data_IF_596506696072
#
_entry.id   IF_596506696072
#
_cell.length_a   1.000
_cell.length_b   1.000
_cell.length_c   1.000
_cell.angle_alpha   90.00
_cell.angle_beta   90.00
_cell.angle_gamma   90.00
#
_symmetry.space_group_name_H-M   'P 1'
#
loop_
_entity.id
_entity.type
_entity.pdbx_description
1 polymer ?
#
# COMPACT_ATOMS: atom_id res chain seq x y z
N UNK A 1 18.70 -21.56 -2.92
CA UNK A 1 17.54 -21.89 -3.75
C UNK A 1 16.39 -22.09 -1.58
N UNK A 2 16.72 -22.88 -0.69
CA UNK A 2 15.42 -23.22 0.50
C UNK A 2 16.24 -21.97 1.82
N UNK A 3 17.43 -21.49 1.35
CA UNK A 3 17.37 -19.82 2.39
C UNK A 3 16.73 -18.97 2.05
N UNK A 4 16.67 -18.49 0.41
CA UNK A 4 16.12 -17.85 -0.50
C UNK A 4 14.03 -17.69 0.29
N UNK A 5 14.20 -18.78 -0.31
CA UNK A 5 12.33 -19.05 0.29
C UNK A 5 12.27 -18.99 1.53
N UNK A 6 13.22 -19.59 2.89
CA UNK A 6 13.08 -19.01 4.27
C UNK A 6 13.57 -17.85 4.34
N UNK A 7 14.30 -16.73 3.73
CA UNK A 7 14.47 -15.65 3.90
C UNK A 7 13.24 -14.64 3.51
N UNK A 8 12.45 -15.17 2.47
CA UNK A 8 11.57 -14.56 1.94
C UNK A 8 10.27 -14.44 3.36
N UNK A 9 9.85 -16.15 3.67
CA UNK A 9 8.55 -16.75 4.36
C UNK A 9 9.44 -15.63 6.03
N UNK A 10 10.27 -15.95 6.65
CA UNK A 10 10.22 -15.20 7.92
C UNK A 10 10.57 -14.05 7.57
N UNK A 11 11.42 -13.16 6.67
CA UNK A 11 11.29 -12.10 6.20
C UNK A 11 10.25 -11.18 5.78
N UNK A 12 9.03 -11.49 5.68
CA UNK A 12 7.58 -11.35 5.63
C UNK A 12 6.80 -11.59 6.57
N UNK A 13 6.98 -12.69 7.35
CA UNK A 13 6.46 -12.98 9.00
C UNK A 13 7.09 -11.90 9.99
N UNK A 14 8.44 -11.36 9.97
CA UNK A 14 9.04 -10.60 10.79
C UNK A 14 8.57 -9.46 10.22
N UNK A 15 8.15 -8.76 9.38
CA UNK A 15 7.89 -7.54 8.95
C UNK A 15 6.51 -7.18 8.93
N UNK A 16 5.44 -8.24 9.05
CA UNK A 16 4.15 -7.62 9.46
C UNK A 16 4.09 -7.65 11.03
N UNK A 17 4.53 -8.33 11.44
CA UNK A 17 4.95 -8.20 13.14
C UNK A 17 5.48 -7.00 13.49
N UNK A 18 6.55 -6.55 12.80
CA UNK A 18 7.25 -5.64 13.39
C UNK A 18 6.62 -4.48 12.76
N UNK A 19 5.97 -4.20 11.90
CA UNK A 19 5.33 -3.08 10.98
C UNK A 19 4.15 -3.08 12.17
N UNK A 20 3.08 -3.79 12.97
CA UNK A 20 2.38 -3.94 14.12
C UNK A 20 2.75 -3.09 14.95
N UNK A 21 3.79 -3.68 15.95
CA UNK A 21 4.50 -3.48 16.71
C UNK A 21 4.93 -2.38 16.99
N UNK A 22 5.35 -1.90 15.59
CA UNK A 22 5.86 0.26 15.09
C UNK A 22 4.83 0.81 15.70
N UNK A 23 3.43 0.35 14.71
CA UNK A 23 2.33 1.33 14.60
C UNK A 23 1.95 1.46 15.98
N UNK A 24 1.20 0.42 16.73
CA UNK A 24 0.76 0.49 18.40
C UNK A 24 2.08 1.16 19.22
N UNK A 25 3.04 0.85 18.96
CA UNK A 25 4.63 1.73 19.81
C UNK A 25 4.58 3.49 19.51
N UNK A 26 4.28 3.54 18.36
CA UNK A 26 4.75 4.92 17.28
C UNK A 26 2.82 5.61 18.11
N UNK A 27 1.57 5.35 17.57
CA UNK A 27 0.02 5.89 17.80
C UNK A 27 0.30 6.07 19.53
N UNK A 28 0.73 4.93 20.51
CA UNK A 28 0.85 5.24 22.15
C UNK A 28 1.32 6.45 22.27
N UNK A 29 3.33 6.26 21.60
CA UNK A 29 3.86 7.09 22.05
C UNK A 29 3.02 8.38 21.55
N UNK A 30 2.98 8.85 20.75
CA UNK A 30 2.07 10.07 19.90
C UNK A 30 1.01 10.44 20.94
N UNK A 31 0.01 9.46 21.43
CA UNK A 31 -0.67 9.75 22.58
C UNK A 31 -0.40 10.45 23.75
N UNK A 32 0.83 9.99 24.62
CA UNK A 32 0.92 9.95 25.37
C UNK A 32 1.97 11.92 25.63
N UNK A 33 2.22 12.22 23.90
CA UNK A 33 2.70 13.82 24.10
C UNK A 33 1.35 14.49 23.54
N UNK A 34 0.41 14.21 23.90
CA UNK A 34 -1.07 14.76 23.54
C UNK A 34 -1.72 15.38 22.13
N UNK A 35 -0.87 14.26 21.10
CA UNK A 35 -0.96 14.50 20.03
C UNK A 35 -2.85 13.71 19.68
N UNK A 36 -3.45 14.71 19.01
CA UNK A 36 -5.11 14.25 19.26
C UNK A 36 -5.07 13.03 18.57
N UNK A 37 -6.52 12.52 19.02
CA UNK A 37 -6.88 11.04 18.54
C UNK A 37 -6.49 10.39 17.09
N UNK A 38 -7.23 11.99 16.58
CA UNK A 38 -7.83 11.88 15.13
C UNK A 38 -6.26 12.18 14.40
N UNK A 39 -5.10 12.66 14.76
CA UNK A 39 -3.88 12.55 14.25
C UNK A 39 -2.64 11.57 14.01
N UNK A 40 -3.56 10.83 15.59
CA UNK A 40 -2.81 9.47 15.63
C UNK A 40 -3.41 8.55 14.42
N UNK A 41 -4.70 8.56 14.26
CA UNK A 41 -5.31 7.93 13.08
C UNK A 41 -4.59 7.84 11.67
N UNK A 42 -4.88 9.19 10.96
CA UNK A 42 -4.72 9.58 10.15
C UNK A 42 -2.89 9.52 9.51
N UNK A 43 -2.12 10.15 10.42
CA UNK A 43 -0.66 10.31 10.31
C UNK A 43 0.00 8.51 10.67
N UNK A 44 -0.41 8.26 12.58
CA UNK A 44 0.52 6.87 12.64
C UNK A 44 -0.14 5.76 11.75
N UNK A 45 -1.32 5.64 12.45
CA UNK A 45 -1.59 4.15 11.85
C UNK A 45 -2.07 4.07 10.06
N UNK A 46 -2.26 5.60 9.62
CA UNK A 46 -2.27 6.03 8.09
C UNK A 46 -0.98 5.40 7.24
N UNK A 47 0.44 6.14 8.05
CA UNK A 47 1.41 5.52 7.83
C UNK A 47 1.60 4.39 7.96
N UNK A 48 1.49 3.76 8.83
CA UNK A 48 1.64 2.58 9.59
C UNK A 48 1.54 1.36 9.45
N UNK A 49 0.41 1.05 8.07
CA UNK A 49 0.00 0.19 7.02
C UNK A 49 0.88 0.01 6.22
N UNK A 50 1.03 0.79 5.52
CA UNK A 50 2.39 0.98 4.30
C UNK A 50 3.55 1.43 4.64
N UNK A 51 3.83 0.81 5.82
CA UNK A 51 5.46 1.14 6.39
C UNK A 51 5.57 -0.23 5.81
N UNK A 52 5.26 -1.35 5.71
CA UNK A 52 6.53 -2.80 5.02
C UNK A 52 6.74 -1.86 4.04
N UNK A 53 5.62 -1.35 2.98
CA UNK A 53 5.98 -1.05 1.16
C UNK A 53 7.05 -0.18 1.32
N UNK A 54 7.51 0.93 2.28
CA UNK A 54 8.10 2.10 2.13
C UNK A 54 9.15 1.48 2.73
N UNK A 55 9.17 0.74 3.82
CA UNK A 55 10.64 0.05 3.82
C UNK A 55 11.26 -0.97 3.57
N UNK A 56 10.82 -1.85 2.62
CA UNK A 56 11.05 -2.61 1.81
C UNK A 56 11.58 -2.29 0.24
N UNK A 57 10.61 -0.94 -0.13
CA UNK A 57 11.44 0.01 -1.39
C UNK A 57 12.45 0.69 -0.91
N UNK A 58 12.54 1.94 -0.19
CA UNK A 58 13.78 2.10 0.14
C UNK A 58 14.70 1.58 0.62
N UNK A 59 14.83 0.51 1.13
CA UNK A 59 15.43 -0.65 1.23
C UNK A 59 16.71 -1.32 -0.22
N UNK A 60 15.58 -1.44 -0.78
CA UNK A 60 15.64 -1.98 -2.39
C UNK A 60 16.50 -1.07 -3.16
N UNK A 61 16.03 -0.11 -3.11
CA UNK A 61 16.53 1.01 -4.12
C UNK A 61 17.94 1.93 -2.97
N UNK A 62 18.44 1.46 -2.17
CA UNK A 62 19.60 1.85 -1.37
C UNK A 62 20.41 0.75 -1.96
N UNK A 63 20.10 -0.30 -2.20
CA UNK A 63 21.17 -1.53 -2.67
C UNK A 63 21.20 -1.84 -3.51
N UNK A 64 20.53 -1.21 -4.57
CA UNK A 64 20.97 -0.66 -5.90
C UNK A 64 19.74 -1.61 -6.77
N UNK A 65 18.74 -2.08 -6.31
CA UNK A 65 17.54 -2.64 -6.86
C UNK A 65 16.31 -1.78 -6.42
N UNK A 66 16.11 -0.64 -7.55
CA UNK A 66 15.21 0.12 -7.56
C UNK A 66 14.40 -0.43 -8.56
N UNK A 67 14.23 -1.44 -9.52
CA UNK A 67 13.11 -1.77 -10.06
C UNK A 67 12.71 -2.81 -9.04
N UNK A 68 12.64 -3.62 -8.07
CA UNK A 68 12.23 -4.12 -7.39
C UNK A 68 11.13 -3.43 -6.46
N UNK A 69 11.60 -2.01 -6.14
CA UNK A 69 10.82 -0.85 -5.58
C UNK A 69 9.85 -0.55 -6.05
N UNK A 70 9.65 -0.34 -7.32
CA UNK A 70 8.90 -0.21 -8.17
C UNK A 70 7.86 -0.80 -8.22
N UNK A 71 8.65 -2.44 -8.48
CA UNK A 71 7.63 -3.55 -8.45
C UNK A 71 7.14 -3.80 -6.72
N UNK A 72 7.24 -3.48 -6.58
CA UNK A 72 6.66 -3.15 -4.88
C UNK A 72 5.37 -2.15 -5.02
N UNK A 73 5.63 -0.95 -5.31
CA UNK A 73 4.67 -0.11 -5.08
C UNK A 73 3.55 -0.17 -5.64
N UNK A 74 3.46 -0.67 -7.62
CA UNK A 74 2.99 -0.78 -8.32
C UNK A 74 2.09 -2.09 -8.31
N UNK A 75 3.07 -3.46 -7.95
CA UNK A 75 2.44 -4.39 -7.34
C UNK A 75 1.33 -4.58 -6.17
N UNK A 76 1.40 -3.94 -5.23
CA UNK A 76 0.90 -3.54 -4.25
C UNK A 76 -0.33 -2.64 -4.51
N UNK A 77 -0.32 -1.13 -5.42
CA UNK A 77 -1.64 -1.40 -6.23
C UNK A 77 -2.58 -1.90 -6.61
N UNK A 78 -2.01 -3.20 -7.48
CA UNK A 78 -2.68 -3.95 -8.46
C UNK A 78 -3.10 -5.38 -7.43
N UNK A 79 -2.28 -5.16 -6.13
CA UNK A 79 -2.87 -6.44 -5.54
C UNK A 79 -3.75 -6.00 -4.41
N UNK A 80 -3.88 -4.74 -3.89
CA UNK A 80 -4.99 -3.97 -3.30
C UNK A 80 -6.20 -3.74 -4.04
N UNK A 81 -6.54 -3.08 -4.75
CA UNK A 81 -7.67 -3.21 -6.28
C UNK A 81 -8.31 -4.62 -6.55
N UNK A 82 -6.97 -5.91 -6.62
CA UNK A 82 -7.75 -7.38 -7.73
C UNK A 82 -7.64 -7.75 -6.39
N UNK A 83 -6.90 -8.03 -5.68
CA UNK A 83 -6.63 -9.64 -4.90
C UNK A 83 -7.49 -9.04 -3.71
N UNK A 84 -7.23 -7.74 -2.66
CA UNK A 84 -7.59 -7.62 -1.83
C UNK A 84 -9.07 -7.06 -1.56
N UNK A 85 -9.54 -6.25 -2.26
CA UNK A 85 -10.76 -5.47 -2.53
C UNK A 85 -11.61 -6.89 -3.20
N UNK A 86 -10.94 -7.48 -3.62
CA UNK A 86 -11.97 -8.75 -4.57
C UNK A 86 -12.11 -10.27 -3.69
N UNK A 87 -11.05 -10.27 -2.40
CA UNK A 87 -11.15 -11.09 -1.43
C UNK A 87 -12.47 -10.95 -0.84
N UNK A 88 -11.98 -9.15 0.11
CA UNK A 88 -12.72 -8.83 0.57
C UNK A 88 -14.07 -8.47 0.66
N UNK A 89 -14.62 -8.26 -0.63
CA UNK A 89 -15.72 -8.38 -1.67
C UNK A 89 -16.88 -9.60 -1.50
N UNK A 90 -15.98 -10.81 -2.39
CA UNK A 90 -16.74 -12.24 -1.60
C UNK A 90 -17.14 -12.41 -0.48
N UNK A 91 -16.14 -12.52 0.37
CA UNK A 91 -16.31 -12.46 2.05
C UNK A 91 -17.20 -11.49 2.88
N UNK A 92 -17.19 -10.34 2.24
CA UNK A 92 -18.23 -9.16 2.36
C UNK A 92 -18.16 -7.92 2.00
N UNK A 93 -19.79 -8.25 0.86
CA UNK A 93 -20.21 -7.22 -0.18
C UNK A 93 -19.85 -5.73 0.50
N UNK A 94 -19.44 -4.88 -0.15
CA UNK A 94 -19.06 -3.81 0.44
C UNK A 94 -20.21 -2.24 -0.33
N UNK A 95 -20.86 -1.72 0.27
CA UNK A 95 -21.61 -0.77 0.14
C UNK A 95 -20.33 0.64 0.17
N UNK A 96 -21.06 1.54 -0.80
CA UNK A 96 -20.07 2.29 -0.89
C UNK A 96 -20.70 3.82 -0.71
N UNK A 97 -20.35 4.70 0.41
CA UNK A 97 -20.84 5.40 0.23
C UNK A 97 -20.52 6.76 -0.23
N UNK A 98 -21.34 8.03 -0.08
CA UNK A 98 -21.08 9.12 -1.38
C UNK A 98 -19.80 9.81 -0.88
N UNK A 99 -19.60 10.28 0.32
CA UNK A 99 -18.13 10.57 0.92
C UNK A 99 -17.07 9.88 -0.04
N UNK A 100 -16.26 8.79 0.08
CA UNK A 100 -15.27 8.46 -0.62
C UNK A 100 -14.90 8.45 -1.88
N UNK A 101 -16.52 8.47 -2.77
CA UNK A 101 -16.73 8.58 -3.81
C UNK A 101 -16.35 9.59 -4.87
N UNK A 102 -16.55 11.23 -3.93
CA UNK A 102 -16.52 12.17 -4.42
C UNK A 102 -15.46 12.96 -4.20
N UNK A 103 -14.26 12.40 -2.96
CA UNK A 103 -12.90 13.09 -2.74
C UNK A 103 -12.03 11.93 -3.17
N UNK A 104 -12.11 10.95 -2.74
CA UNK A 104 -10.65 10.03 -2.68
C UNK A 104 -10.68 9.44 -3.79
N UNK A 105 -11.49 8.78 -4.46
CA UNK A 105 -11.25 7.84 -6.15
C UNK A 105 -11.18 9.12 -7.01
N UNK A 106 -11.11 10.48 -6.97
CA UNK A 106 -11.24 11.36 -8.43
C UNK A 106 -9.65 11.74 -7.79
N UNK A 107 -9.30 11.51 -6.64
CA UNK A 107 -7.59 12.22 -6.39
C UNK A 107 -6.97 10.73 -7.01
N UNK A 108 -7.15 9.31 -6.12
CA UNK A 108 -6.37 8.68 -7.04
C UNK A 108 -6.32 8.42 -8.31
N UNK A 109 -7.71 8.72 -9.17
CA UNK A 109 -7.32 8.89 -10.35
C UNK A 109 -6.42 10.05 -11.02
N UNK A 110 -6.59 11.01 -10.31
CA UNK A 110 -5.50 12.26 -10.82
C UNK A 110 -3.86 12.29 -10.31
N UNK A 111 -3.82 11.01 -9.40
CA UNK A 111 -2.35 10.96 -8.89
C UNK A 111 -1.83 9.95 -9.89
N UNK A 112 -2.73 8.78 -10.11
CA UNK A 112 -1.73 7.78 -11.05
C UNK A 112 -2.25 8.45 -12.78
N UNK A 113 -2.54 9.38 -12.79
CA UNK A 113 -2.62 9.51 -13.96
C UNK A 113 -1.21 10.58 -14.45
N UNK A 114 -1.39 11.59 -13.25
CA UNK A 114 0.40 12.38 -12.94
C UNK A 114 1.69 11.67 -12.94
N UNK A 115 1.68 10.50 -11.97
CA UNK A 115 2.85 9.58 -11.80
C UNK A 115 2.81 8.91 -13.37
N UNK A 116 1.94 8.54 -14.38
CA UNK A 116 1.96 7.91 -15.52
C UNK A 116 2.83 8.98 -16.78
N UNK A 117 2.02 10.63 -16.39
CA UNK A 117 3.15 11.71 -16.84
C UNK A 117 4.17 11.44 -17.37
N UNK A 118 4.30 11.41 -15.66
CA UNK A 118 5.83 11.50 -15.28
C UNK A 118 7.05 10.10 -15.77
N UNK A 119 6.53 9.25 -15.36
CA UNK A 119 7.16 7.88 -16.74
C UNK A 119 7.38 8.07 -17.58
N UNK A 120 6.42 8.61 -18.57
CA UNK A 120 6.05 8.60 -19.87
C UNK A 120 7.97 8.31 -20.83
N UNK A 121 8.39 9.21 -20.29
CA UNK A 121 9.80 9.22 -20.90
C UNK A 121 10.40 8.21 -20.51
N UNK A 122 9.96 7.18 -20.23
CA UNK A 122 10.51 5.65 -19.63
C UNK A 122 11.77 5.69 -18.34
N UNK A 123 11.85 7.04 -17.44
CA UNK A 123 12.65 7.42 -16.32
C UNK A 123 11.06 7.84 -15.11
N UNK A 124 11.89 7.23 -14.78
CA UNK A 124 11.65 8.24 -13.13
C UNK A 124 12.86 8.75 -12.47
N UNK A 125 12.93 10.48 -12.75
CA UNK A 125 14.37 11.29 -12.45
C UNK A 125 13.74 11.41 -11.17
N UNK A 126 15.01 12.16 -10.41
CA UNK A 126 14.81 12.89 -8.97
C UNK A 126 13.73 13.78 -9.02
N UNK A 127 13.66 14.72 -10.18
CA UNK A 127 12.74 16.07 -9.93
C UNK A 127 10.83 15.04 -10.15
N UNK A 128 10.51 14.23 -10.84
CA UNK A 128 9.68 13.13 -10.90
C UNK A 128 9.13 12.68 -9.46
N UNK A 129 9.98 12.06 -8.41
CA UNK A 129 10.09 11.60 -7.27
C UNK A 129 9.55 12.74 -6.57
N UNK A 130 10.56 14.12 -6.21
CA UNK A 130 10.42 15.30 -5.78
C UNK A 130 9.11 15.70 -5.96
N UNK A 131 8.44 15.44 -7.08
CA UNK A 131 6.93 16.00 -7.79
C UNK A 131 6.34 14.93 -6.88
N UNK A 132 5.97 13.39 -6.96
CA UNK A 132 5.23 12.53 -6.02
C UNK A 132 5.09 13.08 -4.43
N UNK A 133 6.59 13.59 -3.62
CA UNK A 133 6.42 13.34 -2.49
C UNK A 133 6.00 14.91 -1.83
N UNK A 134 5.80 16.05 -2.89
CA UNK A 134 5.43 16.97 -2.92
C UNK A 134 3.53 17.01 -2.52
N UNK A 135 3.12 16.41 -3.85
CA UNK A 135 1.93 15.70 -4.07
C UNK A 135 1.12 15.05 -2.60
N UNK A 136 2.07 14.11 -2.22
CA UNK A 136 2.00 13.74 -1.13
C UNK A 136 2.16 14.28 0.59
N UNK A 137 2.45 15.44 0.51
CA UNK A 137 2.67 16.38 1.97
C UNK A 137 1.90 17.01 1.65
N UNK A 138 1.36 17.20 0.42
CA UNK A 138 0.05 17.91 0.16
C UNK A 138 -1.24 17.38 0.53
N UNK A 139 -1.26 16.32 -0.21
CA UNK A 139 -2.59 15.36 -0.08
C UNK A 139 -2.76 15.09 1.90
N UNK A 140 -1.95 15.07 2.21
CA UNK A 140 -1.64 14.39 3.52
C UNK A 140 -2.35 16.08 4.60
N UNK A 141 -1.32 16.92 4.35
CA UNK A 141 -2.07 18.01 4.80
C UNK A 141 -2.87 18.81 4.60
N UNK A 142 -3.87 18.47 3.65
CA UNK A 142 -4.70 18.78 3.27
C UNK A 142 -5.77 17.81 4.01
N UNK A 143 -5.74 16.28 3.56
CA UNK A 143 -6.64 15.29 4.77
C UNK A 143 -6.69 15.95 6.25
N UNK A 144 -5.71 16.19 6.56
CA UNK A 144 -4.78 16.59 8.33
C UNK A 144 -5.96 17.90 8.63
N UNK A 145 -6.03 18.77 7.77
CA UNK A 145 -6.71 20.44 7.75
C UNK A 145 -8.04 19.88 7.78
N UNK A 146 -8.90 19.41 6.84
CA UNK A 146 -10.22 18.65 6.43
C UNK A 146 -10.67 18.01 7.89
N UNK A 147 -9.68 17.41 8.57
CA UNK A 147 -10.72 16.49 9.71
C UNK A 147 -10.48 17.19 10.69
N UNK A 148 -9.54 17.72 11.01
CA UNK A 148 -9.54 19.32 11.79
C UNK A 148 -11.40 20.18 12.08
N UNK A 149 -11.54 20.37 10.57
CA UNK A 149 -12.83 20.98 10.49
C UNK A 149 -14.10 19.91 10.82
N UNK A 150 -14.03 18.66 10.59
CA UNK A 150 -14.98 18.26 10.75
C UNK A 150 -15.16 16.76 11.90
N UNK A 151 -15.68 17.20 12.92
CA UNK A 151 -15.10 16.21 14.15
C UNK A 151 -16.14 14.84 14.19
N UNK A 152 -16.76 14.90 13.53
CA UNK A 152 -17.83 13.56 13.94
C UNK A 152 -17.75 12.54 12.63
N UNK A 153 -16.17 12.50 12.44
CA UNK A 153 -15.78 11.43 11.65
C UNK A 153 -15.97 9.94 12.55
N UNK A 154 -16.05 9.03 12.31
CA UNK A 154 -16.15 7.73 12.77
C UNK A 154 -15.04 7.13 13.41
N UNK A 155 -14.08 7.61 12.23
CA UNK A 155 -12.78 7.11 12.84
C UNK A 155 -12.04 7.74 14.06
N UNK A 156 -12.18 8.81 14.18
CA UNK A 156 -11.99 9.64 15.40
C UNK A 156 -12.39 8.93 17.12
N UNK A 157 -14.17 8.35 16.84
CA UNK A 157 -14.65 7.61 17.91
C UNK A 157 -14.03 6.48 18.41
N UNK A 158 -13.42 5.80 17.45
CA UNK A 158 -13.34 4.17 17.62
C UNK A 158 -11.82 4.35 18.13
N UNK A 159 -10.54 5.17 17.83
CA UNK A 159 -9.71 5.49 17.71
C UNK A 159 -9.38 6.23 19.58
N UNK A 160 -10.27 6.90 19.88
CA UNK A 160 -10.66 7.08 21.52
C UNK A 160 -10.41 6.07 22.10
N UNK A 161 -11.26 5.16 22.02
CA UNK A 161 -11.15 4.33 23.19
C UNK A 161 -9.82 3.12 23.65
N UNK A 162 -9.13 2.71 22.23
CA UNK A 162 -7.97 1.91 22.22
C UNK A 162 -6.26 2.54 22.50
N UNK A 163 -6.27 3.92 22.63
CA UNK A 163 -4.93 4.08 22.22
C UNK A 163 -4.33 4.40 23.80
N UNK A 164 -5.03 4.06 24.89
CA UNK A 164 -4.27 4.28 26.12
C UNK A 164 -4.06 3.09 27.39
N UNK A 165 -3.45 2.11 26.04
CA UNK A 165 -3.56 0.48 26.70
C UNK A 165 -2.05 0.54 27.20
N UNK A 166 -0.80 1.43 26.83
CA UNK A 166 0.71 0.83 27.46
C UNK A 166 1.17 1.72 28.35
N UNK A 167 2.08 1.74 29.30
CA UNK A 167 3.31 2.67 29.50
C UNK A 167 3.99 2.97 28.80
N UNK A 168 4.24 4.85 28.72
CA UNK A 168 4.73 5.47 27.87
C UNK A 168 6.85 4.93 27.75
N UNK A 169 7.23 4.33 28.58
CA UNK A 169 8.75 3.31 28.21
C UNK A 169 8.23 2.29 27.67
N UNK A 170 7.10 1.06 27.53
CA UNK A 170 6.92 -0.19 26.55
C UNK A 170 6.49 0.49 25.43
N UNK A 171 5.90 1.84 24.84
CA UNK A 171 4.98 2.47 24.27
C UNK A 171 7.03 2.95 23.49
N UNK A 172 7.50 3.87 23.87
CA UNK A 172 8.34 3.86 23.25
C UNK A 172 9.61 2.55 22.83
N UNK A 173 9.58 1.60 23.81
CA UNK A 173 10.13 0.51 23.54
C UNK A 173 10.23 -0.43 22.25
N UNK A 174 8.47 -0.47 21.87
CA UNK A 174 8.11 -0.88 20.55
C UNK A 174 8.51 0.17 19.45
N UNK A 175 8.45 1.49 19.79
CA UNK A 175 8.36 2.57 18.44
C UNK A 175 9.87 1.77 18.08
N UNK A 176 10.99 1.51 19.17
CA UNK A 176 12.48 1.71 18.84
C UNK A 176 12.38 0.24 18.00
N UNK A 177 11.87 -0.40 19.03
CA UNK A 177 12.29 -1.89 18.50
C UNK A 177 11.48 -2.53 17.19
N UNK A 178 10.18 -2.23 16.98
CA UNK A 178 9.61 -2.39 16.09
C UNK A 178 10.36 -1.95 14.57
N UNK A 179 10.65 -0.66 14.68
CA UNK A 179 11.65 0.43 13.69
C UNK A 179 12.88 -0.63 13.39
N UNK A 180 13.26 -1.42 14.30
CA UNK A 180 14.51 -2.03 14.03
C UNK A 180 14.41 -3.01 13.55
N UNK A 181 13.34 -3.69 14.09
CA UNK A 181 12.80 -5.20 13.59
C UNK A 181 12.11 -4.98 12.00
N UNK A 182 11.58 -3.47 12.03
CA UNK A 182 11.13 -3.31 10.41
C UNK A 182 12.22 -3.53 9.57
N UNK A 183 13.29 -2.36 9.58
CA UNK A 183 14.61 -2.52 9.07
C UNK A 183 15.28 -3.86 8.75
N UNK A 184 15.47 -4.83 9.92
CA UNK A 184 15.79 -6.01 9.81
C UNK A 184 15.55 -7.12 8.62
N UNK A 185 13.98 -7.40 8.59
CA UNK A 185 13.18 -8.14 8.43
C UNK A 185 12.82 -7.33 6.68
N UNK A 186 12.71 -6.61 6.43
CA UNK A 186 13.09 -5.77 5.24
C UNK A 186 13.91 -6.14 4.63
N UNK A 187 15.21 -6.58 5.48
CA UNK A 187 17.05 -6.63 4.51
C UNK A 187 16.75 -8.02 4.34
N UNK A 188 15.93 -9.30 5.07
CA UNK A 188 16.41 -10.30 4.92
C UNK A 188 15.04 -11.05 3.43
N UNK A 189 13.95 -10.42 3.61
CA UNK A 189 13.07 -10.13 2.84
C UNK A 189 13.52 -9.67 1.25
N UNK A 190 14.38 -8.42 1.22
CA UNK A 190 14.42 -7.93 -0.27
C UNK A 190 15.78 -9.23 -0.39
N UNK A 191 16.91 -9.45 0.15
CA UNK A 191 18.13 -10.25 0.08
C UNK A 191 17.00 -11.69 -0.53
N UNK A 192 16.42 -12.37 -0.01
CA UNK A 192 15.59 -13.69 -0.34
C UNK A 192 15.28 -13.27 -1.61
N UNK A 193 14.62 -12.47 -2.11
CA UNK A 193 13.73 -11.58 -3.22
C UNK A 193 14.86 -12.02 -4.28
N UNK A 194 15.49 -10.99 -4.33
CA UNK A 194 17.03 -10.53 -5.37
C UNK A 194 17.60 -12.05 -5.71
N UNK A 195 18.10 -12.74 -4.37
CA UNK A 195 18.05 -14.33 -4.63
C UNK A 195 17.50 -15.17 -5.81
N UNK A 196 16.17 -14.84 -5.12
CA UNK A 196 15.27 -16.03 -5.71
C UNK A 196 15.17 -15.60 -7.31
N UNK A 197 15.10 -14.01 -7.72
CA UNK A 197 15.12 -13.61 -8.82
C UNK A 197 16.51 -13.86 -9.63
N UNK A 198 17.65 -14.07 -9.26
CA UNK A 198 18.58 -14.42 -9.95
C UNK A 198 18.86 -15.90 -9.90
N UNK A 199 18.03 -16.92 -9.15
CA UNK A 199 18.50 -18.29 -9.36
C UNK A 199 17.19 -18.52 -10.35
N UNK A 200 15.84 -17.56 -10.45
CA UNK A 200 14.71 -18.22 -11.55
C UNK A 200 15.03 -17.08 -12.76
N UNK A 201 16.27 -16.61 -12.85
CA UNK A 201 16.35 -16.06 -14.31
C UNK A 201 14.99 -14.85 -14.43
N UNK A 202 14.32 -14.42 -13.20
CA UNK A 202 13.15 -13.77 -13.73
C UNK A 202 13.92 -12.34 -13.03
N UNK A 203 13.18 -11.09 -13.57
CA UNK A 203 13.65 -9.77 -13.24
C UNK A 203 13.02 -9.55 -11.83
N UNK A 204 14.05 -8.46 -11.05
CA UNK A 204 13.76 -7.81 -9.98
C UNK A 204 12.10 -7.33 -9.30
N UNK A 205 11.94 -7.16 -10.70
CA UNK A 205 10.78 -5.85 -10.78
C UNK A 205 9.64 -6.98 -10.70
N UNK A 206 9.54 -8.32 -11.44
CA UNK A 206 8.48 -9.56 -11.41
C UNK A 206 8.07 -9.94 -9.99
N UNK A 207 9.69 -10.19 -9.23
CA UNK A 207 9.46 -10.86 -7.67
C UNK A 207 8.88 -9.18 -7.25
N UNK A 208 8.88 -8.11 -7.08
CA UNK A 208 8.32 -6.62 -7.23
C UNK A 208 6.90 -6.99 -6.75
N UNK A 209 6.20 -7.15 -8.58
CA UNK A 209 4.96 -6.97 -8.65
C UNK A 209 4.11 -8.09 -8.04
N UNK A 210 5.02 -9.77 -7.58
CA UNK A 210 4.54 -10.66 -7.07
C UNK A 210 4.87 -11.05 -5.57
N UNK A 211 5.55 -11.55 -5.30
CA UNK A 211 5.53 -11.93 -4.36
C UNK A 211 5.74 -11.06 -2.80
N UNK A 212 6.52 -9.82 -2.93
CA UNK A 212 6.86 -9.09 -2.32
C UNK A 212 5.98 -7.73 -2.07
N UNK A 213 4.98 -7.55 -3.11
CA UNK A 213 4.11 -6.71 -3.18
C UNK A 213 2.79 -7.96 -2.13
N UNK A 214 2.27 -9.06 -2.98
CA UNK A 214 1.05 -9.56 -1.97
C UNK A 214 1.69 -10.11 -0.18
N UNK A 215 2.52 -9.74 0.26
CA UNK A 215 3.39 -9.94 1.14
C UNK A 215 3.48 -8.78 1.94
N UNK A 216 3.75 -7.84 1.39
CA UNK A 216 3.92 -6.22 1.91
C UNK A 216 2.53 -5.91 2.71
N UNK A 217 1.39 -5.88 1.61
CA UNK A 217 0.05 -5.73 1.68
C UNK A 217 -1.09 -6.94 2.13
N UNK A 218 -0.51 -7.51 2.82
CA UNK A 218 -1.25 -8.52 3.87
C UNK A 218 -1.83 -7.73 5.32
N UNK A 219 -1.24 -6.83 5.73
CA UNK A 219 -1.57 -5.64 6.80
C UNK A 219 -3.09 -5.53 6.11
N UNK A 220 -3.12 -5.02 5.05
CA UNK A 220 -4.16 -4.42 4.38
C UNK A 220 -5.27 -5.04 4.16
N UNK A 221 -5.00 -6.53 3.73
CA UNK A 221 -5.52 -7.60 3.30
C UNK A 221 -6.73 -8.47 5.11
N UNK A 222 -5.82 -8.04 6.07
CA UNK A 222 -6.36 -8.50 7.32
C UNK A 222 -7.69 -7.23 8.03
N UNK A 223 -7.20 -6.11 8.06
CA UNK A 223 -7.65 -4.79 7.79
C UNK A 223 -8.91 -4.27 7.64
N UNK A 224 -9.26 -4.69 5.93
CA UNK A 224 -10.04 -4.73 4.88
C UNK A 224 -11.00 -5.72 5.15
N UNK A 225 -10.68 -6.44 5.56
CA UNK A 225 -11.67 -7.75 5.41
C UNK A 225 -12.50 -7.97 6.94
N UNK A 226 -11.32 -7.35 8.31
CA UNK A 226 -11.84 -7.10 9.42
C UNK A 226 -12.91 -5.90 9.51
N UNK A 227 -12.92 -4.53 8.72
CA UNK A 227 -13.31 -3.93 8.96
C UNK A 227 -15.24 -4.29 7.97
N UNK A 228 -14.87 -4.98 6.90
CA UNK A 228 -16.05 -5.15 5.94
C UNK A 228 -16.54 -6.13 6.42
N UNK A 229 -16.35 -6.81 7.42
CA UNK A 229 -17.08 -8.10 8.50
C UNK A 229 -18.02 -7.06 9.54
N UNK A 230 -17.58 -5.83 9.93
CA UNK A 230 -17.89 -4.98 11.10
C UNK A 230 -19.05 -4.24 10.44
N UNK A 231 -19.29 -4.42 9.45
CA UNK A 231 -20.01 -3.49 7.97
C UNK A 231 -19.40 -2.25 8.54
N UNK A 232 -18.15 -1.52 8.56
CA UNK A 232 -17.60 -0.44 8.20
C UNK A 232 -16.94 -0.35 6.78
N UNK A 233 -17.73 -0.57 5.96
CA UNK A 233 -17.00 -0.40 4.13
C UNK A 233 -16.54 0.96 3.81
N UNK A 234 -16.77 1.92 4.33
CA UNK A 234 -15.97 3.01 4.08
C UNK A 234 -14.88 2.97 4.69
N UNK A 235 -14.24 2.26 5.79
CA UNK A 235 -13.18 2.32 6.34
C UNK A 235 -12.24 0.91 5.54
N UNK A 236 -12.62 0.22 5.05
CA UNK A 236 -12.58 -0.81 4.18
C UNK A 236 -12.09 -0.42 2.90
N UNK A 237 -12.76 0.85 1.88
CA UNK A 237 -12.26 1.10 0.83
C UNK A 237 -11.29 1.87 1.31
N UNK A 238 -11.85 3.12 2.28
CA UNK A 238 -10.60 4.18 2.10
C UNK A 238 -8.56 3.61 3.08
N UNK A 239 -9.32 2.53 3.43
CA UNK A 239 -8.17 1.78 3.41
C UNK A 239 -7.27 1.42 1.92
N UNK A 240 -7.34 0.58 1.51
CA UNK A 240 -7.09 0.62 -0.26
C UNK A 240 -7.04 1.71 -0.85
N UNK A 241 -7.92 2.85 -1.11
CA UNK A 241 -7.74 3.72 -1.59
C UNK A 241 -6.31 4.79 -1.16
N UNK A 242 -5.88 4.85 0.35
CA UNK A 242 -5.16 5.30 1.30
C UNK A 242 -4.24 4.73 0.68
N UNK A 243 -3.88 3.50 0.61
CA UNK A 243 -2.94 2.06 0.43
C UNK A 243 -2.24 2.82 -1.09
N UNK A 244 -3.33 2.78 -1.78
CA UNK A 244 -3.07 2.80 -3.46
C UNK A 244 -1.91 4.54 -3.57
N UNK A 245 -2.65 5.33 -2.78
CA UNK A 245 -2.11 7.06 -2.89
C UNK A 245 -0.92 6.97 -2.27
N UNK A 246 -0.76 6.23 -0.65
CA UNK A 246 0.90 5.89 -0.20
C UNK A 246 1.65 5.51 -1.87
N UNK A 247 1.29 4.47 -1.80
CA UNK A 247 2.28 3.58 -2.53
C UNK A 247 2.70 4.14 -4.07
N UNK A 248 1.65 5.05 -4.51
CA UNK A 248 1.83 5.87 -5.82
C UNK A 248 3.26 6.85 -5.22
N UNK A 249 2.43 7.75 -4.38
CA UNK A 249 3.46 8.52 -4.06
C UNK A 249 4.48 8.93 -3.10
N UNK A 250 4.42 8.41 -2.23
CA UNK A 250 4.98 8.10 -1.04
C UNK A 250 6.46 6.68 -1.06
N UNK A 251 5.82 5.31 -1.61
CA UNK A 251 6.82 4.37 -2.03
C UNK A 251 7.49 4.63 -3.30
N UNK A 252 7.12 4.74 -4.22
CA UNK A 252 7.62 5.52 -5.52
C UNK A 252 8.24 6.28 -5.40
N UNK A 253 7.71 8.08 -4.32
CA UNK A 253 8.95 8.75 -4.41
C UNK A 253 9.97 8.86 -3.56
N UNK A 254 9.53 7.85 -2.80
CA UNK A 254 11.21 7.43 -1.94
C UNK A 254 12.18 6.75 -2.30
N UNK A 255 11.63 5.88 -3.38
CA UNK A 255 12.65 5.14 -4.22
C UNK A 255 13.20 5.70 -5.36
N UNK A 256 12.45 6.84 -5.85
CA UNK A 256 13.13 7.77 -6.85
C UNK A 256 14.14 8.52 -6.57
N UNK A 257 13.66 9.21 -4.97
CA UNK A 257 14.81 10.13 -4.28
C UNK A 257 16.18 9.31 -4.13
N UNK A 258 15.95 8.37 -3.36
CA UNK A 258 17.24 7.42 -3.14
C UNK A 258 17.90 6.68 -4.56
N UNK A 259 17.61 6.08 -5.83
CA UNK A 259 18.09 5.80 -6.65
C UNK A 259 16.73 5.81 -7.82
N UNK A 260 17.39 7.16 -8.37
CA UNK A 260 16.29 7.47 -9.88
C UNK A 260 16.95 6.21 -10.71
N UNK A 261 15.96 6.46 -11.67
CA UNK A 261 15.85 4.45 -12.32
C UNK A 261 15.44 4.73 -13.64
N UNK A 262 15.71 3.97 -15.00
CA UNK A 262 15.20 4.13 -16.05
C UNK A 262 13.67 2.83 -15.85
N UNK A 263 12.86 3.35 -16.12
CA UNK A 263 11.63 2.06 -16.12
C UNK A 263 11.72 1.20 -17.66
N UNK A 264 11.20 0.03 -16.87
CA UNK A 264 11.51 -1.17 -17.77
C UNK A 264 10.10 -0.82 -18.53
N UNK A 265 10.23 -0.76 -19.89
CA UNK A 265 8.72 -0.59 -21.33
C UNK A 265 8.29 -1.74 -20.37
N UNK A 266 7.66 -2.80 -19.63
CA UNK A 266 6.83 -3.59 -19.72
C UNK A 266 6.25 -3.09 -18.77
N UNK A 267 6.82 -2.20 -17.87
CA UNK A 267 6.03 -1.49 -16.53
C UNK A 267 4.90 -0.34 -17.37
N UNK A 268 5.48 0.56 -18.65
CA UNK A 268 4.74 1.23 -19.07
C UNK A 268 3.15 0.72 -20.25
N UNK A 269 4.00 -0.27 -20.45
CA UNK A 269 3.14 -0.98 -21.53
C UNK A 269 2.30 -2.09 -21.10
N UNK A 270 2.37 -2.30 -20.02
CA UNK A 270 1.53 -4.03 -18.93
C UNK A 270 1.52 -3.19 -17.83
N UNK A 271 2.38 -2.83 -16.65
CA UNK A 271 1.70 -3.00 -15.37
C UNK A 271 0.94 -1.77 -15.06
N UNK A 272 1.81 -0.79 -15.37
CA UNK A 272 0.94 0.40 -15.15
C UNK A 272 -0.78 0.99 -15.80
N UNK A 273 -0.56 -0.05 -17.17
CA UNK A 273 -2.12 0.15 -17.91
C UNK A 273 -2.56 -0.21 -17.20
N UNK A 274 -2.58 -1.73 -16.69
CA UNK A 274 -3.60 -2.76 -16.04
C UNK A 274 -3.80 -1.88 -14.57
N UNK A 275 -3.17 -1.71 -13.82
CA UNK A 275 -3.24 -0.83 -12.86
C UNK A 275 -4.61 0.11 -13.10
N UNK A 276 -3.71 1.01 -13.94
CA UNK A 276 -4.58 2.52 -14.30
C UNK A 276 -5.99 2.20 -14.77
N UNK A 277 -6.24 0.64 -15.69
CA UNK A 277 -7.52 0.46 -15.65
C UNK A 277 -8.74 -0.26 -14.67
N UNK A 278 -7.74 -1.02 -13.60
CA UNK A 278 -7.92 -1.49 -11.92
C UNK A 278 -9.04 -0.11 -11.60
N UNK A 279 -7.96 0.69 -11.52
CA UNK A 279 -8.37 2.13 -10.83
C UNK A 279 -9.56 2.90 -11.56
N UNK A 280 -9.53 2.66 -12.77
CA UNK A 280 -11.18 2.90 -13.45
C UNK A 280 -12.14 2.00 -13.18
N UNK A 281 -12.03 0.62 -13.45
CA UNK A 281 -12.66 -0.48 -12.75
C UNK A 281 -13.37 -0.22 -11.35
N UNK A 282 -12.24 0.10 -10.29
CA UNK A 282 -13.23 0.50 -9.07
C UNK A 282 -13.64 1.61 -8.60
N UNK A 283 -13.45 2.69 -10.18
CA UNK A 283 -14.48 4.17 -9.92
C UNK A 283 -15.88 3.64 -10.47
N UNK A 284 -15.42 3.11 -11.54
CA UNK A 284 -16.92 2.19 -12.24
C UNK A 284 -17.48 1.82 -11.49
N UNK A 285 -17.19 0.60 -10.66
CA UNK A 285 -17.55 0.04 -9.72
C UNK A 285 -18.32 0.85 -8.23
N UNK A 286 -17.91 1.58 -7.99
CA UNK A 286 -18.21 2.95 -7.25
C UNK A 286 -18.81 3.46 -7.36
N UNK A 287 -19.50 4.00 -8.46
CA UNK A 287 -19.45 5.49 -9.20
C UNK A 287 -21.15 5.39 -8.97
N UNK A 288 -21.61 3.52 -9.29
CA UNK A 288 -23.21 3.29 -9.17
C UNK A 288 -24.00 3.74 -10.26
N UNK A 289 -23.72 3.51 -11.62
CA UNK A 289 -24.48 4.51 -12.54
C UNK A 289 -25.90 3.78 -12.57
N UNK A 290 -26.37 2.88 -11.41
CA UNK A 290 -27.36 2.36 -11.60
C UNK A 290 -28.14 2.57 -10.34
N UNK A 291 -27.58 2.88 -9.21
CA UNK A 291 -27.85 3.12 -7.79
C UNK A 291 -26.93 3.26 -6.78
N UNK A 292 -26.94 3.32 -5.85
CA UNK A 292 -26.23 3.24 -4.75
C UNK A 292 -24.99 1.96 -5.10
N UNK A 293 -23.74 2.88 -5.01
CA UNK A 293 -22.45 2.21 -5.30
C UNK A 293 -22.41 0.86 -4.36
N UNK A 294 -21.76 -0.49 -4.83
CA UNK A 294 -21.63 -1.28 -4.24
C UNK A 294 -20.52 -2.53 -4.62
N UNK A 295 -19.82 -2.93 -4.09
CA UNK A 295 -18.98 -3.91 -4.80
C UNK A 295 -19.65 -5.33 -4.19
N UNK A 296 -20.46 -6.09 -4.86
CA UNK A 296 -20.87 -7.33 -4.99
C UNK A 296 -19.78 -8.47 -4.90
N UNK A 297 -20.26 -9.65 -4.80
CA UNK A 297 -19.53 -10.77 -4.98
C UNK A 297 -18.68 -11.09 -6.32
N UNK A 298 -19.56 -10.71 -7.20
CA UNK A 298 -19.64 -11.28 -8.45
C UNK A 298 -18.12 -9.98 -8.89
N UNK A 299 -18.55 -8.83 -8.83
CA UNK A 299 -17.50 -7.95 -8.76
C UNK A 299 -15.66 -8.35 -8.29
N UNK A 300 -16.31 -8.66 -7.13
CA UNK A 300 -15.54 -9.10 -6.45
C UNK A 300 -14.06 -10.27 -6.88
N UNK A 301 -15.22 -11.24 -7.35
CA UNK A 301 -14.70 -12.73 -8.34
C UNK A 301 -13.95 -12.22 -9.63
N UNK A 302 -14.63 -10.62 -10.23
CA UNK A 302 -13.75 -10.46 -11.00
C UNK A 302 -12.55 -10.22 -11.32
N UNK A 303 -12.95 -9.67 -10.14
CA UNK A 303 -11.29 -8.63 -9.39
C UNK A 303 -10.47 -9.57 -9.26
N UNK A 304 -10.54 -10.57 -8.58
CA UNK A 304 -9.96 -11.79 -8.20
C UNK A 304 -9.09 -12.48 -9.32
N UNK A 305 -10.12 -12.53 -10.62
CA UNK A 305 -9.73 -13.50 -11.69
C UNK A 305 -8.81 -12.92 -12.38
N UNK A 306 -9.19 -11.13 -12.55
CA UNK A 306 -8.22 -10.34 -13.22
C UNK A 306 -6.85 -10.63 -12.98
N UNK A 307 -6.59 -10.33 -11.32
CA UNK A 307 -5.71 -10.48 -10.36
C UNK A 307 -5.18 -11.78 -11.11
N UNK A 308 -5.60 -13.02 -10.97
CA UNK A 308 -4.80 -14.34 -11.22
C UNK A 308 -4.54 -14.23 -12.84
N UNK A 309 -5.27 -14.00 -13.50
CA UNK A 309 -4.71 -13.64 -14.80
C UNK A 309 -3.75 -12.51 -15.64
N UNK A 310 -3.50 -11.49 -14.65
CA UNK A 310 -2.38 -10.95 -14.51
C UNK A 310 -1.14 -11.47 -14.03
N UNK A 311 -1.35 -11.92 -13.06
CA UNK A 311 -0.13 -12.86 -12.26
C UNK A 311 0.56 -14.05 -13.33
N UNK A 312 -0.59 -15.07 -13.82
CA UNK A 312 0.09 -15.97 -14.52
C UNK A 312 0.57 -15.41 -15.68
N UNK A 313 0.08 -14.30 -16.52
CA UNK A 313 0.03 -13.74 -17.77
C UNK A 313 2.19 -13.16 -17.24
N UNK A 314 1.96 -12.67 -16.47
CA UNK A 314 3.14 -12.20 -15.75
C UNK A 314 4.16 -13.34 -15.92
N UNK A 315 3.88 -13.96 -14.84
CA UNK A 315 4.83 -15.52 -14.87
C UNK A 315 5.16 -15.91 -16.40
N UNK A 316 4.23 -16.09 -17.02
CA UNK A 316 4.67 -17.17 -18.16
C UNK A 316 5.08 -16.38 -19.38
N UNK A 317 5.36 -14.58 -19.29
CA UNK A 317 6.05 -13.80 -20.39
C UNK A 317 6.94 -13.15 -19.74
N UNK A 318 6.81 -13.24 -18.81
CA UNK A 318 8.14 -12.21 -18.21
C UNK A 318 9.39 -12.65 -17.65
N UNK A 319 9.11 -13.94 -17.60
CA UNK A 319 10.45 -15.15 -17.38
C UNK A 319 11.35 -14.96 -18.65
N UNK A 320 12.31 -13.95 -19.23
CA UNK A 320 13.07 -14.31 -20.28
C UNK A 320 13.62 -12.96 -20.28
#
# INVERSE_FOLDING_TARGET
MLMAIGAIIAGLILLVWSADKFVEGSATTASHFGMPPLLIGMVVVGFGTSAPEMAVSALAASQGNPGLALGNAYGSNITNIALILGITALLAPIAVHSQVMRKELPILILVTAFAGWQLWDGNLSRMDAIGLMLVFVVLIGWSIYQSFRQPDDALAKEMTEEVHAMPLRKALLWLVVGLLLLIVSSRILVWGAVDLATMFGISDLVIGLTIVAVGTSLPELASSIIAARKGEHDLALGNILGSNLFNTLAVVGIAGLIAPMSVAPEVLARDFPVMGALTLVLFAMCYGFRGAGRINRFEGGALLLAFVAYTVYLLAFSGA
#
